data_IF_858556551891
#
_entry.id   IF_858556551891
#
_cell.length_a   1.000
_cell.length_b   1.000
_cell.length_c   1.000
_cell.angle_alpha   90.00
_cell.angle_beta   90.00
_cell.angle_gamma   90.00
#
_symmetry.space_group_name_H-M   'P 1'
#
loop_
_entity.id
_entity.type
_entity.pdbx_description
1 polymer ?
#
# COMPACT_ATOMS: atom_id res chain seq x y z
N UNK A 1 -12.70 8.02 -13.93
CA UNK A 1 -11.97 7.57 -12.64
C UNK A 1 -12.14 6.15 -12.14
N UNK A 2 -13.60 5.57 -11.99
CA UNK A 2 -14.28 4.88 -11.73
C UNK A 2 -13.34 3.06 -11.77
N UNK A 3 -12.99 3.31 -13.09
CA UNK A 3 -12.62 2.59 -13.85
C UNK A 3 -10.67 2.23 -14.19
N UNK A 4 -10.35 3.20 -13.90
CA UNK A 4 -9.17 3.32 -14.55
C UNK A 4 -8.32 4.45 -13.46
N UNK A 5 -7.97 3.48 -11.99
CA UNK A 5 -7.50 3.97 -10.90
C UNK A 5 -6.47 4.70 -10.88
N UNK A 6 -5.74 4.71 -11.69
CA UNK A 6 -4.29 5.32 -12.26
C UNK A 6 -4.31 6.63 -12.49
N UNK A 7 -5.14 6.84 -13.49
CA UNK A 7 -5.30 8.21 -13.64
C UNK A 7 -6.36 9.37 -13.00
N UNK A 8 -6.57 8.47 -11.86
CA UNK A 8 -7.28 9.62 -10.50
C UNK A 8 -6.87 10.60 -10.25
N UNK A 9 -5.40 10.81 -10.00
CA UNK A 9 -4.91 12.45 -9.79
C UNK A 9 -5.20 13.31 -10.98
N UNK A 10 -5.01 12.67 -12.41
CA UNK A 10 -5.01 13.50 -13.61
C UNK A 10 -6.73 14.10 -14.00
N UNK A 11 -7.80 13.08 -13.60
CA UNK A 11 -8.73 13.41 -13.56
C UNK A 11 -9.32 14.37 -12.11
N UNK A 12 -8.91 14.33 -11.29
CA UNK A 12 -9.03 15.56 -9.94
C UNK A 12 -8.66 16.90 -10.52
N UNK A 13 -7.15 17.04 -10.87
CA UNK A 13 -6.38 17.75 -11.40
C UNK A 13 -7.53 18.53 -12.17
N UNK A 14 -8.24 17.47 -13.46
CA UNK A 14 -9.03 18.17 -14.61
C UNK A 14 -10.58 18.63 -13.78
N UNK A 15 -10.84 18.28 -13.19
CA UNK A 15 -11.78 18.86 -12.04
C UNK A 15 -11.51 20.11 -11.51
N UNK A 16 -10.67 20.47 -10.94
CA UNK A 16 -9.68 21.71 -10.55
C UNK A 16 -9.64 22.53 -11.44
N UNK A 17 -9.27 22.23 -12.65
CA UNK A 17 -9.05 23.28 -13.54
C UNK A 17 -10.65 23.81 -14.07
N UNK A 18 -11.06 22.83 -14.66
CA UNK A 18 -12.87 22.99 -14.98
C UNK A 18 -13.58 24.03 -13.81
N UNK A 19 -12.97 23.78 -12.64
CA UNK A 19 -13.92 24.44 -11.78
C UNK A 19 -13.30 26.04 -11.40
N UNK A 20 -12.09 26.28 -11.49
CA UNK A 20 -11.41 27.27 -11.71
C UNK A 20 -11.71 28.11 -12.96
N UNK A 21 -11.85 27.36 -14.45
CA UNK A 21 -12.03 28.02 -15.31
C UNK A 21 -13.33 28.60 -15.69
N UNK A 22 -14.37 27.73 -14.56
CA UNK A 22 -15.93 27.93 -15.25
C UNK A 22 -16.18 29.04 -14.00
N UNK A 23 -15.50 29.46 -13.44
CA UNK A 23 -15.74 30.56 -12.24
C UNK A 23 -15.49 31.95 -12.83
N UNK A 24 -13.59 31.74 -13.20
CA UNK A 24 -13.42 32.87 -14.19
C UNK A 24 -14.16 33.78 -15.71
N UNK A 25 -14.83 32.52 -16.34
CA UNK A 25 -15.25 33.11 -17.21
C UNK A 25 -17.19 33.35 -16.99
N UNK A 26 -17.80 33.06 -15.72
CA UNK A 26 -19.03 33.67 -15.10
C UNK A 26 -19.73 32.63 -15.75
N UNK A 27 -19.56 31.47 -16.27
CA UNK A 27 -20.37 30.63 -16.57
C UNK A 27 -21.39 29.60 -15.92
N UNK A 28 -22.71 30.26 -15.98
CA UNK A 28 -23.94 30.08 -14.52
C UNK A 28 -24.26 31.32 -14.27
N UNK A 29 -25.75 31.95 -14.43
CA UNK A 29 -26.47 32.75 -14.47
C UNK A 29 -26.55 32.96 -12.60
N UNK A 30 -25.89 34.22 -12.60
CA UNK A 30 -25.96 35.28 -11.23
C UNK A 30 -25.14 34.98 -10.05
N UNK A 31 -25.20 35.36 -9.00
CA UNK A 31 -23.66 34.84 -7.92
C UNK A 31 -23.07 33.82 -7.27
N UNK A 32 -22.84 33.26 -8.50
CA UNK A 32 -22.80 31.63 -8.56
C UNK A 32 -21.84 31.02 -9.09
N UNK A 33 -20.64 31.79 -8.88
CA UNK A 33 -19.35 31.24 -8.89
C UNK A 33 -18.83 29.91 -8.77
N UNK A 34 -20.04 28.90 -7.92
CA UNK A 34 -19.67 27.30 -7.34
C UNK A 34 -21.01 27.01 -8.73
N UNK A 35 -21.64 26.91 -9.66
CA UNK A 35 -22.26 26.13 -10.46
C UNK A 35 -21.63 24.55 -10.66
N UNK A 36 -20.64 25.25 -11.30
CA UNK A 36 -19.72 23.56 -11.42
C UNK A 36 -19.40 22.98 -10.52
N UNK A 37 -18.86 23.41 -9.53
CA UNK A 37 -18.58 22.93 -7.71
C UNK A 37 -19.98 22.10 -7.42
N UNK A 38 -21.06 22.50 -7.58
CA UNK A 38 -22.40 22.35 -7.00
C UNK A 38 -22.46 20.73 -7.71
N UNK A 39 -22.78 21.45 -9.31
CA UNK A 39 -22.99 20.12 -10.44
C UNK A 39 -22.17 18.73 -10.19
N UNK A 40 -20.62 19.10 -9.51
CA UNK A 40 -19.91 18.05 -9.70
C UNK A 40 -19.95 17.62 -8.50
N UNK A 41 -20.12 18.18 -7.27
CA UNK A 41 -20.52 17.57 -5.74
C UNK A 41 -21.80 16.55 -5.65
N UNK A 42 -23.01 17.25 -6.91
CA UNK A 42 -23.88 15.99 -6.53
C UNK A 42 -23.90 15.34 -7.59
N UNK A 43 -22.85 14.79 -8.59
CA UNK A 43 -22.80 13.95 -9.77
C UNK A 43 -21.29 12.93 -8.50
N UNK A 44 -20.89 13.69 -7.42
CA UNK A 44 -19.53 12.70 -7.09
C UNK A 44 -20.74 12.12 -6.21
N UNK A 45 -21.81 12.87 -5.07
CA UNK A 45 -22.81 12.45 -4.13
C UNK A 45 -23.65 11.10 -4.73
N UNK A 46 -23.87 11.20 -5.83
CA UNK A 46 -24.56 10.52 -6.62
C UNK A 46 -24.14 9.70 -7.21
N UNK A 47 -22.78 9.62 -7.82
CA UNK A 47 -21.98 8.07 -8.11
C UNK A 47 -21.45 7.33 -6.93
N UNK A 48 -21.72 8.28 -5.47
CA UNK A 48 -20.60 7.62 -4.19
C UNK A 48 -22.05 6.56 -3.64
N UNK A 49 -23.52 7.16 -3.36
CA UNK A 49 -24.35 6.11 -3.26
C UNK A 49 -24.67 5.37 -4.23
N UNK A 50 -24.74 5.14 -6.15
CA UNK A 50 -25.03 4.47 -6.16
C UNK A 50 -24.21 3.17 -6.36
N UNK A 51 -22.87 3.18 -6.05
CA UNK A 51 -21.44 2.70 -5.97
C UNK A 51 -21.31 1.89 -4.86
N UNK A 52 -22.23 2.23 -3.25
CA UNK A 52 -22.04 1.76 -1.77
C UNK A 52 -23.45 0.68 -2.62
N UNK A 53 -24.05 0.96 -3.05
CA UNK A 53 -25.52 -0.22 -3.22
C UNK A 53 -25.14 -1.41 -4.53
N UNK A 54 -25.03 -2.59 -4.07
CA UNK A 54 -24.81 -3.49 -5.13
C UNK A 54 -26.00 -3.26 -6.23
N UNK A 55 -25.53 -3.59 -7.34
CA UNK A 55 -26.72 -3.19 -8.85
C UNK A 55 -27.76 -4.20 -8.10
N UNK A 56 -29.18 -4.02 -8.66
CA UNK A 56 -30.20 -5.09 -8.40
C UNK A 56 -30.58 -6.84 -9.05
N UNK A 57 -29.18 -6.31 -10.06
CA UNK A 57 -29.46 -7.15 -11.21
C UNK A 57 -28.51 -8.35 -10.56
N UNK A 58 -27.31 -8.19 -9.87
CA UNK A 58 -26.47 -8.55 -8.84
C UNK A 58 -27.08 -10.10 -8.41
N UNK A 59 -27.87 -9.34 -8.05
CA UNK A 59 -28.88 -10.51 -7.06
C UNK A 59 -29.75 -11.78 -7.92
N UNK A 60 -29.93 -11.31 -9.34
CA UNK A 60 -30.34 -12.81 -10.19
C UNK A 60 -29.73 -12.96 -11.29
N UNK A 61 -28.15 -12.47 -11.15
CA UNK A 61 -27.25 -13.87 -11.43
C UNK A 61 -26.64 -14.74 -11.09
N UNK A 62 -26.62 -15.58 -11.56
CA UNK A 62 -26.02 -16.99 -10.79
C UNK A 62 -24.40 -18.04 -11.43
N UNK A 63 -23.84 -18.49 -10.57
CA UNK A 63 -22.76 -18.90 -11.49
C UNK A 63 -21.33 -17.85 -11.26
N UNK A 64 -20.73 -18.06 -12.63
CA UNK A 64 -19.44 -17.28 -13.52
C UNK A 64 -19.67 -16.33 -13.59
N UNK A 65 -21.26 -15.91 -13.98
CA UNK A 65 -21.42 -14.34 -14.40
C UNK A 65 -21.83 -13.78 -13.17
N UNK A 66 -22.01 -14.07 -12.13
CA UNK A 66 -22.13 -12.96 -10.91
C UNK A 66 -21.29 -12.97 -10.16
N UNK A 67 -20.17 -14.27 -10.30
CA UNK A 67 -18.37 -13.73 -9.96
C UNK A 67 -18.34 -12.52 -10.51
N UNK A 68 -18.03 -12.77 -11.82
CA UNK A 68 -17.61 -11.67 -12.77
C UNK A 68 -18.19 -10.50 -12.43
N UNK A 69 -19.60 -10.13 -12.32
CA UNK A 69 -20.42 -9.12 -11.95
C UNK A 69 -20.26 -8.27 -10.95
N UNK A 70 -19.91 -9.62 -9.89
CA UNK A 70 -19.41 -9.21 -8.55
C UNK A 70 -17.83 -8.37 -8.03
N UNK A 71 -16.72 -8.81 -9.25
CA UNK A 71 -15.28 -8.19 -9.24
C UNK A 71 -15.59 -7.12 -10.16
N UNK A 72 -16.40 -7.34 -10.78
CA UNK A 72 -16.40 -5.43 -11.67
C UNK A 72 -17.00 -4.80 -11.12
N UNK A 73 -18.16 -5.14 -10.41
CA UNK A 73 -18.99 -4.02 -9.04
C UNK A 73 -17.90 -3.69 -7.99
N UNK A 74 -17.27 -4.26 -7.39
CA UNK A 74 -16.24 -3.92 -6.30
C UNK A 74 -15.27 -3.31 -6.68
N UNK A 75 -14.73 -3.41 -8.13
CA UNK A 75 -13.78 -2.75 -8.86
C UNK A 75 -13.96 -1.65 -8.58
N UNK A 76 -14.88 -1.39 -9.58
CA UNK A 76 -15.77 0.42 -9.32
C UNK A 76 -15.87 0.74 -8.48
N UNK A 77 -16.24 0.29 -7.40
CA UNK A 77 -16.78 0.75 -5.97
C UNK A 77 -15.41 1.58 -5.38
N UNK A 78 -14.20 0.62 -5.04
CA UNK A 78 -13.08 0.69 -4.58
C UNK A 78 -12.57 1.89 -5.76
N UNK A 79 -12.61 2.32 -6.59
CA UNK A 79 -12.33 3.11 -7.92
C UNK A 79 -13.16 4.39 -7.84
N UNK A 80 -14.37 4.67 -7.32
CA UNK A 80 -15.40 5.20 -6.90
C UNK A 80 -14.93 6.12 -5.17
N UNK A 81 -14.70 5.00 -4.38
CA UNK A 81 -14.04 5.55 -3.10
C UNK A 81 -12.67 6.51 -3.33
N UNK A 82 -11.47 6.09 -3.82
CA UNK A 82 -10.21 6.63 -4.34
C UNK A 82 -10.60 7.86 -4.92
N UNK A 83 -11.50 8.14 -6.07
CA UNK A 83 -11.42 9.01 -6.96
C UNK A 83 -11.79 10.27 -5.84
N UNK A 84 -13.42 9.72 -5.17
CA UNK A 84 -14.30 10.72 -3.92
C UNK A 84 -12.53 11.40 -2.61
N UNK A 85 -12.19 10.79 -2.43
CA UNK A 85 -10.78 10.62 -1.62
C UNK A 85 -9.99 11.86 -2.23
N UNK A 86 -9.85 11.73 -3.62
CA UNK A 86 -8.73 12.90 -4.31
C UNK A 86 -9.52 14.31 -4.39
N UNK A 87 -11.17 13.91 -4.47
CA UNK A 87 -11.91 15.32 -4.77
C UNK A 87 -11.66 15.48 -3.28
N UNK A 88 -12.21 14.75 -2.00
CA UNK A 88 -12.01 15.64 -0.89
C UNK A 88 -11.19 16.37 -0.43
N UNK A 89 -9.72 16.46 -0.56
CA UNK A 89 -8.75 16.93 -0.86
C UNK A 89 -8.63 18.39 -1.57
N UNK A 90 -9.04 18.15 -2.67
CA UNK A 90 -9.33 19.88 -3.53
C UNK A 90 -10.24 20.64 -2.81
N UNK A 91 -11.12 20.08 -1.61
CA UNK A 91 -12.06 20.78 -1.03
C UNK A 91 -13.39 20.48 -2.19
N UNK A 92 -13.47 19.62 -3.14
CA UNK A 92 -14.52 19.78 -3.78
C UNK A 92 -15.55 18.70 -3.36
N UNK A 93 -15.47 18.14 -2.01
CA UNK A 93 -16.42 17.01 -1.67
C UNK A 93 -16.66 17.26 -0.12
N UNK A 94 -18.10 17.14 0.57
CA UNK A 94 -17.74 17.49 2.03
C UNK A 94 -17.04 16.38 3.07
N UNK A 95 -16.58 17.12 4.06
CA UNK A 95 -16.03 15.99 4.50
C UNK A 95 -17.02 14.76 5.47
N UNK A 96 -18.25 15.11 5.53
CA UNK A 96 -18.83 14.14 5.92
C UNK A 96 -18.45 12.92 5.03
N UNK A 97 -18.57 12.78 3.79
CA UNK A 97 -18.52 11.91 3.22
C UNK A 97 -17.44 10.51 3.52
N UNK A 98 -16.15 11.18 4.57
CA UNK A 98 -15.25 10.39 5.15
C UNK A 98 -15.94 9.19 5.72
N UNK A 99 -17.16 9.56 6.63
CA UNK A 99 -18.19 8.74 7.61
C UNK A 99 -18.95 7.82 6.37
N UNK A 100 -19.07 7.96 5.71
CA UNK A 100 -19.51 7.03 4.81
C UNK A 100 -18.98 6.01 4.23
N UNK A 101 -17.45 6.24 3.43
CA UNK A 101 -16.22 5.60 2.67
C UNK A 101 -15.96 4.66 3.70
N UNK A 102 -15.38 5.36 5.16
CA UNK A 102 -14.86 4.08 6.37
C UNK A 102 -15.86 3.64 6.65
N UNK A 103 -17.22 3.87 6.83
CA UNK A 103 -18.71 2.56 6.80
C UNK A 103 -18.74 1.53 6.05
N UNK A 104 -18.32 1.61 4.73
CA UNK A 104 -18.29 0.60 3.66
C UNK A 104 -16.68 0.09 3.67
N UNK A 105 -15.70 0.62 3.85
CA UNK A 105 -14.60 -0.19 3.72
C UNK A 105 -14.22 -1.24 4.97
N UNK A 106 -15.12 -0.86 6.12
CA UNK A 106 -15.02 -1.39 7.14
C UNK A 106 -15.71 -2.69 7.80
N UNK A 107 -15.60 -3.77 7.94
CA UNK A 107 -15.89 -5.05 7.99
C UNK A 107 -17.12 -4.99 8.78
N UNK A 108 -18.77 -4.85 7.54
CA UNK A 108 -19.54 -5.32 7.93
C UNK A 108 -19.81 -6.69 8.75
N UNK A 109 -19.56 -7.23 10.42
CA UNK A 109 -19.57 -8.44 10.53
C UNK A 109 -19.00 -9.82 10.05
N UNK A 110 -17.97 -9.75 10.57
CA UNK A 110 -17.29 -11.18 10.77
C UNK A 110 -16.34 -11.71 9.91
N UNK A 111 -16.54 -10.99 8.89
CA UNK A 111 -15.47 -11.33 7.56
C UNK A 111 -15.03 -10.18 6.85
N UNK A 112 -13.71 -10.13 7.33
CA UNK A 112 -12.81 -8.91 6.80
C UNK A 112 -12.72 -9.23 4.84
N UNK A 113 -12.67 -8.10 4.04
CA UNK A 113 -12.32 -8.50 2.69
C UNK A 113 -10.72 -7.65 2.77
N UNK A 114 -9.65 -8.33 2.05
CA UNK A 114 -8.46 -7.45 2.12
C UNK A 114 -8.34 -6.60 1.64
N UNK A 115 -9.24 -6.82 0.24
CA UNK A 115 -8.67 -5.44 -0.58
C UNK A 115 -9.57 -4.01 0.30
N UNK A 116 -10.77 -4.47 0.54
CA UNK A 116 -11.10 -3.11 1.23
C UNK A 116 -10.65 -2.65 2.08
N UNK A 117 -9.63 -3.52 3.05
CA UNK A 117 -8.85 -3.38 3.98
C UNK A 117 -7.48 -2.40 4.20
N UNK A 118 -6.79 -2.68 2.10
CA UNK A 118 -6.16 -2.23 2.05
C UNK A 118 -6.21 -0.78 1.44
N UNK A 119 -7.22 -0.60 1.00
CA UNK A 119 -8.21 0.46 0.34
C UNK A 119 -8.77 1.68 1.39
N UNK A 120 -8.78 1.30 2.65
CA UNK A 120 -9.28 1.66 4.06
C UNK A 120 -7.77 2.32 4.39
N UNK A 121 -6.60 1.81 4.49
CA UNK A 121 -5.94 1.91 4.94
C UNK A 121 -4.98 3.11 4.28
N UNK A 122 -4.94 3.07 2.16
CA UNK A 122 -4.76 3.92 1.90
C UNK A 122 -5.37 5.29 1.92
N UNK A 123 -6.67 5.31 2.06
CA UNK A 123 -7.65 6.10 2.44
C UNK A 123 -7.17 7.11 3.79
N UNK A 124 -7.03 6.22 4.75
CA UNK A 124 -7.03 6.81 5.91
C UNK A 124 -5.41 7.33 5.34
N UNK A 125 -4.12 7.05 4.85
CA UNK A 125 -3.17 7.73 4.82
C UNK A 125 -3.13 9.11 4.28
N UNK A 126 -4.44 8.83 2.99
CA UNK A 126 -4.27 10.19 2.72
C UNK A 126 -4.98 11.34 3.15
N UNK A 127 -6.12 11.17 3.62
CA UNK A 127 -7.03 11.91 4.42
C UNK A 127 -6.59 12.23 5.56
N UNK A 128 -6.15 11.70 6.51
CA UNK A 128 -5.34 11.82 8.14
C UNK A 128 -4.48 13.11 8.42
N UNK A 129 -3.66 13.29 7.28
CA UNK A 129 -3.08 14.85 7.66
C UNK A 129 -3.72 16.29 7.96
N UNK A 130 -4.76 15.56 6.68
CA UNK A 130 -6.42 17.24 7.01
C UNK A 130 -7.04 17.12 7.94
N UNK A 131 -8.02 16.09 8.13
CA UNK A 131 -8.80 15.50 8.76
C UNK A 131 -8.38 15.24 10.18
N UNK A 132 -7.33 14.86 10.44
CA UNK A 132 -7.33 13.85 11.92
C UNK A 132 -6.73 15.14 13.04
N UNK A 133 -8.01 16.15 12.93
CA UNK A 133 -7.53 17.18 14.33
C UNK A 133 -8.58 17.57 15.16
N UNK A 134 -8.31 18.02 16.58
CA UNK A 134 -9.59 18.08 17.50
C UNK A 134 -10.31 19.26 17.12
N UNK A 135 -10.06 20.45 15.86
CA UNK A 135 -11.60 20.69 15.59
C UNK A 135 -12.30 20.26 14.46
N UNK A 136 -12.19 19.16 14.10
CA UNK A 136 -12.87 18.16 12.67
C UNK A 136 -14.07 18.07 13.46
N UNK A 137 -15.57 18.49 13.25
CA UNK A 137 -16.53 18.00 13.49
C UNK A 137 -16.38 16.56 13.58
N UNK A 138 -16.16 15.15 12.93
CA UNK A 138 -16.38 13.56 12.64
C UNK A 138 -14.76 13.38 13.27
N UNK A 139 -14.03 14.23 14.48
CA UNK A 139 -13.09 13.26 15.01
C UNK A 139 -13.21 12.03 15.58
N UNK A 140 -14.23 12.32 16.40
CA UNK A 140 -14.94 11.04 17.05
C UNK A 140 -14.93 9.84 16.63
N UNK A 141 -16.04 9.65 15.25
CA UNK A 141 -16.16 8.78 14.16
C UNK A 141 -14.54 8.63 13.54
N UNK A 142 -13.55 9.08 13.59
CA UNK A 142 -12.34 8.84 12.85
C UNK A 142 -11.98 7.89 14.44
N UNK A 143 -11.54 8.20 15.58
CA UNK A 143 -11.39 7.84 16.44
C UNK A 143 -11.82 5.92 16.38
N UNK A 144 -13.32 6.14 16.85
CA UNK A 144 -13.58 4.68 16.48
C UNK A 144 -12.93 3.77 15.03
N UNK A 145 -12.88 4.73 13.86
CA UNK A 145 -12.38 3.77 12.77
C UNK A 145 -11.23 3.25 13.32
N UNK A 146 -10.51 3.97 13.86
CA UNK A 146 -8.61 3.66 14.48
C UNK A 146 -9.01 2.67 15.25
N UNK A 147 -9.87 2.78 16.10
CA UNK A 147 -9.66 1.22 17.24
C UNK A 147 -10.28 0.28 16.79
N UNK A 148 -11.30 0.17 15.36
CA UNK A 148 -11.58 -0.85 15.07
C UNK A 148 -10.43 -1.64 14.27
N UNK A 149 -9.66 -0.52 13.48
CA UNK A 149 -8.62 -1.01 12.85
C UNK A 149 -7.66 -1.48 13.90
N UNK A 150 -6.69 -0.92 15.11
CA UNK A 150 -6.18 -1.53 16.24
C UNK A 150 -6.37 -3.01 16.08
N UNK A 151 -8.05 -3.37 16.77
CA UNK A 151 -8.31 -4.76 17.10
C UNK A 151 -8.53 -5.34 15.98
N UNK A 152 -8.55 -5.18 14.54
CA UNK A 152 -8.05 -5.84 12.94
C UNK A 152 -6.81 -6.47 12.84
N UNK A 153 -5.74 -5.54 13.06
CA UNK A 153 -4.76 -5.28 13.27
C UNK A 153 -4.03 -6.70 14.05
N UNK A 154 -4.76 -7.11 15.34
CA UNK A 154 -4.11 -7.80 15.99
C UNK A 154 -4.75 -9.30 15.61
N UNK A 155 -6.07 -9.47 14.55
CA UNK A 155 -6.19 -10.57 14.42
C UNK A 155 -5.69 -11.28 13.25
N UNK A 156 -4.59 -12.25 13.47
CA UNK A 156 -4.35 -13.23 12.89
C UNK A 156 -4.97 -14.26 12.30
N UNK A 157 -6.13 -14.40 12.62
CA UNK A 157 -6.95 -15.74 12.08
C UNK A 157 -7.80 -15.39 10.93
N UNK A 158 -8.25 -13.99 10.80
CA UNK A 158 -9.07 -13.32 9.74
C UNK A 158 -8.78 -12.71 8.77
N UNK A 159 -6.88 -11.69 9.53
CA UNK A 159 -6.65 -10.64 8.30
C UNK A 159 -4.97 -11.71 7.56
N UNK A 160 -5.22 -11.29 6.58
CA UNK A 160 -3.39 -11.72 6.70
C UNK A 160 -2.65 -10.78 6.69
N UNK A 161 -1.15 -11.58 6.77
CA UNK A 161 -0.32 -10.47 7.35
C UNK A 161 0.07 -9.52 6.80
N UNK A 162 0.27 -9.35 5.35
CA UNK A 162 0.59 -7.79 4.99
C UNK A 162 -0.44 -6.89 4.98
N UNK A 163 -1.97 -6.73 5.48
CA UNK A 163 -2.84 -6.21 5.47
C UNK A 163 -3.00 -5.66 6.76
N UNK A 164 -2.36 -6.44 7.89
CA UNK A 164 -2.04 -6.41 8.97
C UNK A 164 -0.78 -5.47 9.66
N UNK A 165 -0.02 -5.50 8.41
CA UNK A 165 1.33 -4.39 8.09
C UNK A 165 0.71 -2.97 8.13
N UNK A 166 -0.30 -3.09 6.96
CA UNK A 166 -0.55 -1.82 6.52
C UNK A 166 -1.85 -1.34 7.23
N UNK A 167 -2.29 -1.98 8.39
CA UNK A 167 -2.53 -1.20 9.36
C UNK A 167 -1.94 -0.76 10.48
N UNK A 168 -1.05 -1.67 10.49
CA UNK A 168 -0.11 -1.08 12.02
C UNK A 168 0.53 0.07 11.55
N UNK A 169 0.80 -0.18 9.93
CA UNK A 169 1.72 1.54 9.36
C UNK A 169 1.14 2.45 9.62
N UNK A 170 -0.40 2.43 9.34
CA UNK A 170 -1.45 3.65 8.96
C UNK A 170 -1.83 4.30 10.83
N UNK A 171 -1.49 3.48 11.61
CA UNK A 171 -1.71 3.37 13.23
C UNK A 171 0.14 4.17 13.55
N UNK A 172 0.75 3.93 13.52
CA UNK A 172 2.28 4.60 13.43
C UNK A 172 2.41 5.65 12.42
N UNK A 173 1.98 5.98 11.57
CA UNK A 173 2.03 7.27 10.92
C UNK A 173 0.79 7.93 11.97
N UNK A 174 -0.36 7.54 12.21
CA UNK A 174 -1.14 8.49 13.37
C UNK A 174 -0.27 8.80 14.41
N UNK A 175 0.32 7.90 15.13
CA UNK A 175 0.89 8.56 16.26
C UNK A 175 1.80 9.13 16.06
N UNK A 176 2.87 9.32 15.17
CA UNK A 176 3.63 10.34 15.05
C UNK A 176 3.14 11.29 14.67
N UNK A 177 1.55 11.56 14.37
CA UNK A 177 1.38 13.00 13.88
C UNK A 177 1.07 13.67 12.53
N UNK A 178 0.99 12.17 11.79
CA UNK A 178 1.10 12.46 10.01
C UNK A 178 2.22 12.78 9.60
N UNK A 179 3.82 12.70 10.22
CA UNK A 179 4.99 13.16 9.64
C UNK A 179 4.84 11.64 9.04
N UNK A 180 5.46 12.24 7.82
CA UNK A 180 5.99 10.99 6.75
C UNK A 180 7.11 10.17 7.10
N UNK A 181 6.93 9.18 8.10
CA UNK A 181 8.32 8.72 8.21
C UNK A 181 9.56 7.78 7.32
N UNK A 182 8.62 7.89 5.96
CA UNK A 182 9.95 7.54 4.76
C UNK A 182 10.54 8.65 4.81
N UNK A 183 10.40 10.25 5.23
CA UNK A 183 11.18 11.35 5.11
C UNK A 183 12.18 11.41 5.78
N UNK A 184 11.61 10.96 7.20
CA UNK A 184 12.47 10.42 8.38
C UNK A 184 13.80 9.47 8.53
N UNK A 185 13.10 8.19 7.71
CA UNK A 185 13.79 7.22 7.55
C UNK A 185 14.93 7.13 6.24
N UNK A 186 14.52 8.17 5.32
CA UNK A 186 15.39 8.51 4.45
C UNK A 186 16.57 9.18 4.82
N UNK A 187 16.67 9.37 6.29
CA UNK A 187 18.17 10.52 6.37
C UNK A 187 18.90 9.70 7.29
N UNK A 188 18.50 8.36 7.56
CA UNK A 188 18.98 7.15 8.38
C UNK A 188 19.30 5.75 7.83
N UNK A 189 18.44 5.30 7.08
CA UNK A 189 18.45 4.27 6.08
C UNK A 189 18.32 4.09 4.71
N UNK A 190 19.11 4.70 4.02
CA UNK A 190 18.94 4.61 2.63
C UNK A 190 20.21 3.54 2.27
N UNK A 191 19.79 2.57 0.90
CA UNK A 191 20.13 1.81 0.63
C UNK A 191 21.65 2.32 0.35
N UNK A 192 22.64 1.82 0.71
CA UNK A 192 24.23 2.27 0.92
C UNK A 192 24.40 1.77 -0.63
N UNK A 193 25.59 3.10 -1.39
CA UNK A 193 25.77 2.93 -2.52
C UNK A 193 26.78 1.87 -2.71
N UNK A 194 27.28 1.13 -3.69
CA UNK A 194 28.23 -0.20 -3.41
C UNK A 194 29.53 0.39 -3.00
N UNK A 195 29.89 1.48 -3.45
CA UNK A 195 31.16 2.55 -2.92
C UNK A 195 31.23 2.55 -1.54
N UNK A 196 30.08 2.96 -0.45
CA UNK A 196 29.94 2.85 0.63
C UNK A 196 30.40 1.14 1.45
N UNK A 197 30.05 0.66 0.93
CA UNK A 197 30.15 -1.14 1.28
C UNK A 197 31.96 -1.31 1.31
N UNK A 198 32.44 -0.98 -0.06
CA UNK A 198 33.54 -1.20 -0.11
C UNK A 198 34.44 -0.55 0.86
N UNK A 199 34.20 0.65 1.24
CA UNK A 199 34.91 1.78 2.20
C UNK A 199 34.71 1.06 3.58
N UNK A 200 33.40 0.25 4.03
CA UNK A 200 33.16 -0.08 5.10
C UNK A 200 33.65 -1.32 5.03
N UNK A 201 33.98 -2.05 4.31
CA UNK A 201 34.71 -3.32 4.64
C UNK A 201 36.48 -2.93 4.14
N UNK A 202 36.69 -2.25 3.95
CA UNK A 202 38.25 -1.92 3.77
C UNK A 202 38.56 -1.36 5.13
N UNK A 203 37.72 -0.35 5.81
CA UNK A 203 38.14 -0.19 7.35
C UNK A 203 37.64 -1.44 8.17
N UNK A 204 36.99 -2.36 8.40
CA UNK A 204 37.06 -3.33 9.10
C UNK A 204 38.20 -4.41 8.94
N UNK A 205 39.10 -4.16 7.43
CA UNK A 205 40.32 -4.73 7.61
C UNK A 205 41.33 -4.40 8.13
N UNK A 206 41.36 -3.07 8.66
CA UNK A 206 42.43 -2.42 9.46
C UNK A 206 42.34 -2.17 10.71
N UNK A 207 41.80 -3.17 11.67
CA UNK A 207 40.98 -3.20 12.68
C UNK A 207 41.07 -4.42 13.61
N UNK A 208 42.44 -5.38 13.15
CA UNK A 208 42.88 -6.24 14.16
C UNK A 208 44.21 -6.54 13.49
N UNK A 209 45.48 -7.12 14.77
CA UNK A 209 46.86 -6.78 14.59
C UNK A 209 47.43 -7.34 14.53
N UNK A 210 48.67 -6.89 14.17
CA UNK A 210 50.03 -7.67 13.74
C UNK A 210 51.47 -7.08 14.56
N UNK A 211 51.57 -7.66 15.63
CA UNK A 211 52.89 -7.65 16.50
C UNK A 211 52.56 -7.94 17.71
N UNK A 212 53.23 -8.41 18.76
CA UNK A 212 54.50 -9.32 18.68
C UNK A 212 55.20 -9.79 19.42
N UNK A 213 56.35 -11.26 19.44
CA UNK A 213 56.66 -12.02 19.78
C UNK A 213 57.30 -11.75 21.81
N UNK A 214 56.69 -12.26 22.81
CA UNK A 214 57.73 -12.64 23.89
C UNK A 214 56.71 -14.08 24.77
N UNK A 215 57.69 -15.26 24.88
CA UNK A 215 58.59 -15.99 25.72
C UNK A 215 56.98 -16.82 26.40
N UNK A 216 56.83 -17.80 26.75
CA UNK A 216 56.67 -19.16 27.55
C UNK A 216 56.42 -20.09 27.50
N UNK A 217 57.54 -21.13 27.54
CA UNK A 217 56.93 -22.42 27.63
C UNK A 217 56.10 -23.44 29.08
N UNK A 218 55.20 -24.35 28.14
CA UNK A 218 54.76 -25.01 28.80
C UNK A 218 53.23 -26.10 28.88
N UNK A 219 53.73 -27.66 28.57
CA UNK A 219 52.89 -28.24 27.61
C UNK A 219 51.57 -28.93 27.92
N UNK A 220 51.50 -30.44 27.12
CA UNK A 220 50.33 -30.92 27.17
C UNK A 220 49.57 -30.46 25.93
N UNK A 221 48.75 -30.86 24.97
CA UNK A 221 49.43 -32.69 24.37
C UNK A 221 48.18 -33.27 23.59
N UNK A 222 48.33 -33.62 22.20
CA UNK A 222 47.26 -34.48 21.33
C UNK A 222 46.09 -34.41 21.41
N UNK A 223 45.58 -34.52 19.85
CA UNK A 223 45.90 -35.06 18.95
C UNK A 223 44.80 -34.85 18.16
N UNK A 224 44.86 -35.34 16.55
CA UNK A 224 44.27 -35.48 16.00
C UNK A 224 44.23 -34.42 14.61
N UNK A 225 45.14 -35.14 13.30
CA UNK A 225 45.15 -34.58 12.22
C UNK A 225 43.83 -35.94 11.15
N UNK A 226 43.45 -34.96 10.52
CA UNK A 226 44.38 -35.13 8.66
C UNK A 226 43.68 -36.21 8.06
N UNK A 227 42.77 -35.68 7.08
CA UNK A 227 43.21 -34.39 6.10
C UNK A 227 44.42 -35.12 4.60
N UNK A 228 43.29 -34.52 3.51
CA UNK A 228 43.74 -35.25 2.16
C UNK A 228 42.35 -35.73 1.92
N UNK A 229 41.87 -34.89 -0.16
CA UNK A 229 42.63 -33.89 -0.73
C UNK A 229 42.36 -34.42 -2.21
N UNK A 230 42.21 -33.24 -3.01
CA UNK A 230 42.35 -33.28 -4.24
C UNK A 230 41.27 -33.84 -5.53
N UNK A 231 40.45 -33.64 -6.49
CA UNK A 231 41.13 -32.35 -7.25
C UNK A 231 40.55 -32.59 -8.55
N UNK A 232 39.76 -31.35 -8.93
CA UNK A 232 38.99 -31.14 -10.55
C UNK A 232 40.23 -31.58 -11.38
N UNK A 233 39.72 -31.51 -12.86
CA UNK A 233 38.79 -30.67 -13.14
C UNK A 233 38.20 -31.34 -14.68
N UNK A 234 36.94 -30.39 -15.08
CA UNK A 234 37.08 -29.69 -16.21
C UNK A 234 35.95 -30.28 -17.03
N UNK A 235 34.69 -30.01 -17.39
CA UNK A 235 34.16 -30.34 -18.73
C UNK A 235 34.56 -30.59 -20.07
N UNK A 236 33.93 -31.25 -20.98
CA UNK A 236 33.52 -30.42 -22.36
C UNK A 236 32.19 -30.69 -23.02
N UNK A 237 31.35 -30.52 -23.33
CA UNK A 237 29.99 -30.59 -24.64
C UNK A 237 30.42 -30.88 -25.67
N UNK A 238 30.11 -32.05 -25.99
CA UNK A 238 29.78 -32.44 -27.52
C UNK A 238 29.41 -33.90 -27.96
N UNK A 239 28.58 -34.10 -29.10
CA UNK A 239 28.00 -35.32 -30.13
C UNK A 239 27.71 -36.33 -29.77
N UNK A 240 26.30 -36.22 -29.45
CA UNK A 240 25.32 -36.95 -31.17
C UNK A 240 25.70 -38.24 -31.30
N UNK A 241 24.88 -39.34 -31.04
CA UNK A 241 24.43 -40.37 -32.08
C UNK A 241 23.97 -41.76 -31.73
N UNK A 242 22.69 -41.99 -31.63
CA UNK A 242 22.21 -43.55 -32.08
C UNK A 242 22.91 -44.69 -32.43
N UNK A 243 22.00 -45.63 -31.70
CA UNK A 243 21.79 -47.35 -31.65
C UNK A 243 21.29 -47.81 -30.44
N UNK A 244 20.30 -48.52 -30.45
CA UNK A 244 19.35 -49.17 -31.78
C UNK A 244 19.45 -50.90 -30.73
N UNK A 245 18.10 -51.08 -31.19
CA UNK A 245 17.91 -52.58 -31.48
C UNK A 245 17.12 -53.52 -29.94
N UNK A 246 16.20 -54.07 -30.75
CA UNK A 246 15.25 -55.11 -29.72
C UNK A 246 13.62 -55.09 -29.95
N UNK A 247 12.80 -55.43 -30.60
CA UNK A 247 12.92 -57.48 -31.35
C UNK A 247 12.37 -58.43 -30.65
N UNK A 248 11.17 -58.97 -30.86
CA UNK A 248 10.17 -59.78 -30.19
C UNK A 248 8.88 -59.22 -30.48
#
# INVERSE_FOLDING_TARGET
ATTQHHFIPMYTDLCGEMAKWTAEQGIGSGERSKEFKRILLNECQNSFDNYLKPPEKLAELTGDEKIEAEVKYKRAMIGNIKFVGALLLKNMVASQVIIAVTGELLPRVGRPEPDALESLCAFLTTIGPHFDHANWKFKHHLDDVFREIEKLSKNQEKVPARIRCLMSDVLDLRRSGWKDQKKATQGIDGPMTLDEVHIKAAEDSRGQPTSGSRGGSFGRGASWGGGGGGSLPGTPAGSRQSRGGGGG
#
